data_IF_788260705831
#
_entry.id   IF_788260705831
#
_cell.length_a   1.000
_cell.length_b   1.000
_cell.length_c   1.000
_cell.angle_alpha   90.00
_cell.angle_beta   90.00
_cell.angle_gamma   90.00
#
_symmetry.space_group_name_H-M   'P 1'
#
loop_
_entity.id
_entity.type
_entity.pdbx_description
1 polymer ?
#
# COMPACT_ATOMS: atom_id res chain seq x y z
N UNK A 1 -23.00 9.46 -14.75
CA UNK A 1 -21.87 9.01 -13.61
C UNK A 1 -20.44 9.24 -14.24
N UNK A 2 -20.47 10.26 -14.16
CA UNK A 2 -18.38 10.32 -15.21
C UNK A 2 -17.29 9.90 -13.57
N UNK A 3 -17.41 8.55 -13.59
CA UNK A 3 -16.37 8.78 -12.44
C UNK A 3 -14.81 9.04 -12.88
N UNK A 4 -14.85 10.19 -12.74
CA UNK A 4 -13.75 10.46 -13.06
C UNK A 4 -12.40 10.42 -11.51
N UNK A 5 -11.37 9.90 -11.83
CA UNK A 5 -10.79 9.10 -10.69
C UNK A 5 -10.13 10.36 -9.76
N UNK A 6 -9.70 11.21 -10.66
CA UNK A 6 -9.15 12.59 -9.98
C UNK A 6 -10.08 13.39 -8.95
N UNK A 7 -11.86 12.88 -9.23
CA UNK A 7 -12.94 13.54 -8.24
C UNK A 7 -12.87 12.90 -7.26
N UNK A 8 -12.61 11.39 -7.33
CA UNK A 8 -12.83 10.35 -6.23
C UNK A 8 -11.29 11.15 -5.35
N UNK A 9 -10.51 11.08 -6.02
CA UNK A 9 -9.07 11.10 -4.56
C UNK A 9 -8.99 12.92 -4.69
N UNK A 10 -9.51 13.66 -5.18
CA UNK A 10 -9.58 15.31 -4.83
C UNK A 10 -10.78 15.21 -3.79
N UNK A 11 -11.97 15.06 -3.40
CA UNK A 11 -13.33 15.03 -2.88
C UNK A 11 -12.91 13.68 -1.71
N UNK A 12 -11.99 12.97 -1.19
CA UNK A 12 -11.75 11.76 -0.46
C UNK A 12 -11.98 11.99 1.08
N UNK A 13 -11.60 13.28 1.27
CA UNK A 13 -12.58 13.97 2.53
C UNK A 13 -13.45 13.60 2.75
N UNK A 14 -14.82 14.75 1.40
CA UNK A 14 -15.71 14.95 1.79
C UNK A 14 -16.54 13.35 1.64
N UNK A 15 -16.29 12.43 0.57
CA UNK A 15 -16.63 11.12 0.52
C UNK A 15 -16.73 10.43 1.72
N UNK A 16 -15.17 10.52 2.69
CA UNK A 16 -15.09 10.35 3.72
C UNK A 16 -15.97 10.70 4.77
N UNK A 17 -16.24 11.75 5.26
CA UNK A 17 -17.18 11.94 6.20
C UNK A 17 -18.68 11.79 5.71
N UNK A 18 -19.10 12.23 4.48
CA UNK A 18 -20.35 11.28 4.11
C UNK A 18 -20.53 9.74 4.09
N UNK A 19 -19.62 9.32 4.20
CA UNK A 19 -19.06 7.78 4.74
C UNK A 19 -19.23 7.33 6.20
N UNK A 20 -18.91 8.27 7.08
CA UNK A 20 -19.05 8.39 8.32
C UNK A 20 -20.48 8.87 8.55
N UNK A 21 -21.04 9.69 8.13
CA UNK A 21 -22.70 9.86 8.89
C UNK A 21 -23.67 9.16 7.93
N UNK A 22 -23.64 9.05 6.94
CA UNK A 22 -24.51 7.64 6.38
C UNK A 22 -24.74 6.11 6.73
N UNK A 23 -23.24 5.52 6.35
CA UNK A 23 -22.61 4.27 6.68
C UNK A 23 -22.30 4.06 7.91
N UNK A 24 -22.07 4.28 9.05
CA UNK A 24 -21.70 4.13 10.45
C UNK A 24 -20.93 3.16 10.50
N UNK A 25 -21.06 1.95 10.89
CA UNK A 25 -20.10 0.67 11.41
C UNK A 25 -19.40 -0.01 10.08
N UNK A 26 -20.36 0.46 8.91
CA UNK A 26 -19.91 -0.08 7.65
C UNK A 26 -18.23 0.56 6.73
N UNK A 27 -18.31 1.51 7.33
CA UNK A 27 -16.57 2.29 6.97
C UNK A 27 -15.63 1.29 7.13
N UNK A 28 -16.12 0.88 8.45
CA UNK A 28 -14.50 0.03 8.86
C UNK A 28 -14.61 -1.41 7.44
N UNK A 29 -15.50 -1.53 6.77
CA UNK A 29 -15.71 -2.66 5.91
C UNK A 29 -15.12 -2.01 4.59
N UNK A 30 -15.58 -1.04 4.02
CA UNK A 30 -15.16 -0.19 2.77
C UNK A 30 -13.56 0.36 3.18
N UNK A 31 -13.54 0.88 4.13
CA UNK A 31 -11.52 0.63 4.73
C UNK A 31 -10.76 -0.24 4.54
N UNK A 32 -11.45 -1.65 4.91
CA UNK A 32 -10.73 -2.77 4.43
C UNK A 32 -10.40 -2.95 3.53
N UNK A 33 -11.66 -3.52 2.46
CA UNK A 33 -11.84 -3.38 1.02
C UNK A 33 -10.41 -2.93 0.39
N UNK A 34 -10.62 -1.35 0.35
CA UNK A 34 -9.94 -0.68 -0.38
C UNK A 34 -8.03 -1.13 -0.32
N UNK A 35 -8.09 -0.97 1.60
CA UNK A 35 -6.90 -1.08 1.72
C UNK A 35 -6.35 -3.27 1.21
N UNK A 36 -7.05 -3.62 1.03
CA UNK A 36 -6.95 -4.57 1.07
C UNK A 36 -6.57 -5.61 -0.55
N UNK A 37 -7.48 -4.15 -1.60
CA UNK A 37 -7.20 -4.02 -2.69
C UNK A 37 -6.27 -3.72 -3.18
N UNK A 38 -5.71 -2.35 -2.47
CA UNK A 38 -4.21 -2.15 -2.77
C UNK A 38 -3.25 -2.73 -2.87
N UNK A 39 -3.51 -3.32 -1.43
CA UNK A 39 -2.21 -4.23 -1.10
C UNK A 39 -1.92 -5.96 -2.14
N UNK A 40 -3.50 -6.52 -1.76
CA UNK A 40 -3.43 -7.49 -2.78
C UNK A 40 -3.64 -7.46 -4.59
N UNK A 41 -4.13 -6.56 -4.76
CA UNK A 41 -3.78 -6.98 -6.32
C UNK A 41 -2.87 -5.91 -6.71
N UNK A 42 -1.94 -6.58 -7.34
CA UNK A 42 -0.85 -5.95 -8.25
C UNK A 42 -0.83 -5.33 -8.98
N UNK A 43 -2.18 -4.81 -9.60
CA UNK A 43 -2.35 -4.04 -10.56
C UNK A 43 -2.87 -2.58 -10.30
N UNK A 44 -3.10 -2.38 -9.15
CA UNK A 44 -3.65 -1.33 -8.54
C UNK A 44 -3.02 -0.68 -7.39
N UNK A 45 -1.97 -0.51 -7.93
CA UNK A 45 -0.96 0.92 -6.73
C UNK A 45 -1.38 2.17 -7.03
N UNK A 46 -2.23 2.59 -7.50
CA UNK A 46 -3.12 4.01 -7.55
C UNK A 46 -3.77 4.31 -6.80
N UNK A 47 -4.52 3.38 -5.71
CA UNK A 47 -4.74 3.72 -4.62
C UNK A 47 -4.46 4.50 -3.36
N UNK A 48 -4.87 6.08 -2.93
CA UNK A 48 -3.98 6.81 -1.93
C UNK A 48 -4.02 6.16 -0.85
N UNK A 49 -3.79 5.02 -0.23
CA UNK A 49 -3.87 4.31 0.79
C UNK A 49 -2.93 4.75 2.16
N UNK A 50 -2.31 4.98 1.60
CA UNK A 50 -1.30 6.22 2.60
C UNK A 50 -2.28 7.36 3.09
N UNK A 51 -3.00 7.81 1.98
CA UNK A 51 -3.87 8.96 2.75
C UNK A 51 -5.01 8.91 3.26
N UNK A 52 -5.67 7.61 3.17
CA UNK A 52 -6.96 6.92 3.55
C UNK A 52 -6.34 6.76 4.97
N UNK A 53 -5.23 5.83 5.25
CA UNK A 53 -4.99 5.45 6.91
C UNK A 53 -4.76 6.76 7.59
N UNK A 54 -3.96 8.08 7.27
CA UNK A 54 -4.40 8.94 8.11
C UNK A 54 -5.20 10.03 8.13
N UNK A 55 -6.02 9.78 6.95
CA UNK A 55 -7.60 10.81 7.57
C UNK A 55 -8.16 9.86 8.25
N UNK A 56 -8.42 8.24 8.16
CA UNK A 56 -9.35 7.73 8.95
C UNK A 56 -8.74 7.41 10.55
N UNK A 57 -7.87 7.85 10.72
CA UNK A 57 -7.07 7.84 12.20
C UNK A 57 -7.42 9.38 12.39
N UNK A 58 -7.16 10.44 11.42
CA UNK A 58 -8.00 11.90 12.29
C UNK A 58 -9.29 11.82 12.54
N UNK A 59 -10.37 10.90 11.88
CA UNK A 59 -11.47 10.50 12.09
C UNK A 59 -12.36 10.43 13.24
N UNK A 60 -11.23 9.10 13.58
CA UNK A 60 -11.46 8.27 14.55
C UNK A 60 -11.27 9.22 15.97
N UNK A 61 -10.31 10.83 15.88
CA UNK A 61 -9.75 11.06 16.82
C UNK A 61 -10.83 12.40 17.22
N UNK A 62 -11.66 12.32 16.04
CA UNK A 62 -12.95 13.56 15.84
C UNK A 62 -14.39 12.20 16.88
N UNK A 63 -13.93 11.34 17.37
CA UNK A 63 -15.10 10.34 18.04
C UNK A 63 -15.77 9.89 17.23
N UNK A 64 -16.11 9.54 15.99
CA UNK A 64 -16.26 8.73 14.47
C UNK A 64 -16.48 7.73 14.63
N UNK A 65 -15.43 7.11 15.12
CA UNK A 65 -14.91 5.55 15.30
C UNK A 65 -14.02 5.16 16.59
N UNK A 66 -13.74 4.21 16.56
CA UNK A 66 -13.12 3.03 17.97
C UNK A 66 -11.68 2.96 17.23
N UNK A 67 -10.64 3.92 17.61
CA UNK A 67 -9.51 4.12 17.04
C UNK A 67 -8.63 2.60 17.11
N UNK A 68 -8.81 1.98 18.10
CA UNK A 68 -8.02 0.54 18.28
C UNK A 68 -8.91 -0.56 17.06
N UNK A 69 -9.87 -0.35 17.13
CA UNK A 69 -11.23 -1.52 16.06
C UNK A 69 -10.43 -1.07 15.03
N UNK A 70 -10.87 0.23 14.58
CA UNK A 70 -9.81 0.95 13.23
C UNK A 70 -8.59 0.23 12.97
N UNK A 71 -7.65 0.27 13.88
CA UNK A 71 -6.01 0.31 13.80
C UNK A 71 -5.93 -0.94 13.28
N UNK A 72 -6.45 -2.42 14.06
CA UNK A 72 -6.78 -3.29 14.20
C UNK A 72 -7.17 -4.18 12.83
N UNK A 73 -8.37 -3.63 12.74
CA UNK A 73 -8.91 -3.85 11.12
C UNK A 73 -8.37 -3.45 9.81
N UNK A 74 -7.24 -2.32 9.57
CA UNK A 74 -6.40 -2.15 8.71
C UNK A 74 -5.29 -2.76 8.61
N UNK A 75 -4.89 -3.12 9.99
CA UNK A 75 -4.00 -3.87 9.70
C UNK A 75 -3.72 -5.40 9.48
N UNK A 76 -4.83 -6.05 9.34
CA UNK A 76 -5.30 -7.60 9.43
C UNK A 76 -5.97 -7.61 7.92
N UNK A 77 -6.47 -5.92 7.20
CA UNK A 77 -6.47 -5.69 5.79
C UNK A 77 -5.12 -5.65 5.00
N UNK A 78 -4.05 -5.12 5.41
CA UNK A 78 -2.63 -4.94 4.83
C UNK A 78 -2.21 -6.60 4.94
N UNK A 79 -2.17 -7.07 6.02
CA UNK A 79 -1.62 -8.53 6.23
C UNK A 79 -2.05 -9.59 5.09
N UNK A 80 -3.91 -9.44 5.00
CA UNK A 80 -4.23 -10.41 4.24
C UNK A 80 -3.84 -9.88 3.05
N UNK A 81 -4.09 -9.01 2.73
CA UNK A 81 -3.92 -8.36 1.03
C UNK A 81 -2.49 -8.67 0.58
N UNK A 82 -0.94 -8.45 1.59
CA UNK A 82 0.24 -8.62 1.81
C UNK A 82 0.31 -10.59 1.15
N UNK A 83 -0.12 -11.22 2.33
CA UNK A 83 -0.63 -12.76 2.25
C UNK A 83 -1.18 -13.37 0.76
N UNK A 84 -2.43 -12.36 0.20
CA UNK A 84 -3.22 -13.06 -0.90
C UNK A 84 -1.68 -12.37 -2.31
N UNK A 85 -1.35 -11.07 -2.63
CA UNK A 85 -0.16 -10.92 -3.28
C UNK A 85 1.11 -12.18 -3.27
N UNK A 86 1.52 -12.07 -2.01
CA UNK A 86 2.20 -13.45 -2.16
C UNK A 86 1.84 -14.58 -2.56
N UNK A 87 1.27 -15.22 -2.36
CA UNK A 87 -0.09 -16.19 -3.05
C UNK A 87 0.11 -16.02 -4.51
N UNK A 88 -0.33 -14.98 -4.88
CA UNK A 88 -0.17 -14.95 -6.04
C UNK A 88 0.71 -14.92 -7.20
N UNK A 89 1.84 -14.46 -6.80
CA UNK A 89 3.47 -14.49 -7.12
C UNK A 89 3.96 -16.12 -7.57
N UNK A 90 3.92 -16.23 -5.92
CA UNK A 90 4.27 -18.25 -5.24
C UNK A 90 3.40 -18.66 -6.81
N UNK A 91 2.29 -18.63 -6.78
CA UNK A 91 1.71 -19.55 -7.68
C UNK A 91 1.94 -19.15 -9.51
N UNK A 92 2.26 -18.11 -9.66
CA UNK A 92 2.98 -17.30 -10.97
C UNK A 92 4.71 -17.90 -11.37
N UNK A 93 4.69 -17.73 -10.02
CA UNK A 93 6.34 -18.31 -10.16
C UNK A 93 6.24 -19.66 -10.20
N UNK A 94 5.48 -20.71 -9.74
CA UNK A 94 5.81 -21.85 -10.19
C UNK A 94 4.98 -22.53 -11.32
N UNK A 95 3.97 -21.88 -11.82
CA UNK A 95 3.74 -22.03 -13.69
C UNK A 95 4.94 -21.32 -14.50
N UNK A 96 5.30 -20.46 -13.86
CA UNK A 96 6.64 -19.70 -15.20
C UNK A 96 7.68 -20.89 -14.91
N UNK A 97 8.00 -21.71 -13.45
CA UNK A 97 9.39 -22.71 -13.40
C UNK A 97 8.87 -24.06 -14.61
N UNK A 98 7.30 -24.23 -14.52
CA UNK A 98 6.80 -25.84 -15.57
C UNK A 98 6.87 -25.44 -16.25
N UNK A 99 7.16 -24.20 -17.41
CA UNK A 99 7.04 -23.57 -18.80
C UNK A 99 8.93 -23.45 -18.92
N UNK A 100 9.85 -24.30 -19.23
CA UNK A 100 10.85 -24.49 -19.23
C UNK A 100 11.75 -23.41 -20.36
N UNK A 101 10.75 -23.29 -21.52
CA UNK A 101 11.00 -22.90 -22.76
C UNK A 101 10.50 -21.63 -23.37
N UNK A 102 9.85 -20.35 -22.09
CA UNK A 102 9.57 -19.54 -22.55
C UNK A 102 11.14 -18.27 -23.11
N UNK A 103 11.20 -18.01 -23.89
CA UNK A 103 11.97 -17.43 -24.22
C UNK A 103 11.92 -15.49 -23.67
N UNK A 104 11.22 -15.57 -22.90
CA UNK A 104 10.76 -14.39 -22.22
C UNK A 104 11.36 -14.32 -20.83
N UNK A 105 11.48 -15.47 -20.22
CA UNK A 105 12.05 -15.35 -18.99
C UNK A 105 13.36 -16.46 -18.61
N UNK A 106 14.45 -16.11 -17.72
CA UNK A 106 15.71 -16.60 -18.10
C UNK A 106 15.74 -16.98 -16.75
N UNK A 107 15.78 -18.23 -16.62
CA UNK A 107 16.04 -18.85 -15.33
C UNK A 107 17.36 -18.44 -14.40
N UNK A 108 18.09 -17.76 -14.81
CA UNK A 108 19.16 -17.20 -14.08
C UNK A 108 18.93 -15.71 -13.16
N UNK A 109 17.94 -15.19 -13.66
CA UNK A 109 17.32 -13.99 -13.05
C UNK A 109 16.24 -14.91 -11.78
N UNK A 110 15.76 -15.60 -11.80
CA UNK A 110 15.02 -16.56 -10.76
C UNK A 110 15.59 -16.93 -10.04
N UNK A 111 17.16 -17.76 -10.22
CA UNK A 111 17.98 -17.83 -9.20
C UNK A 111 18.78 -17.19 -8.69
N UNK A 112 18.94 -16.02 -9.13
CA UNK A 112 19.16 -15.00 -8.42
C UNK A 112 18.67 -13.98 -7.26
N UNK A 113 17.21 -14.20 -8.04
CA UNK A 113 16.51 -13.42 -7.00
C UNK A 113 16.08 -14.16 -5.75
N UNK A 114 15.94 -15.70 -5.91
CA UNK A 114 16.05 -16.40 -4.91
C UNK A 114 17.29 -16.18 -3.92
N UNK A 115 18.32 -16.49 -4.49
CA UNK A 115 19.59 -16.35 -3.42
C UNK A 115 19.53 -14.88 -2.88
N UNK A 116 19.42 -13.95 -3.53
CA UNK A 116 18.83 -12.60 -2.82
C UNK A 116 17.83 -12.40 -1.84
N UNK A 117 16.57 -13.05 -2.00
CA UNK A 117 15.79 -13.05 -0.69
C UNK A 117 15.89 -14.55 -0.11
N UNK A 118 16.77 -15.57 -0.16
CA UNK A 118 17.37 -16.24 0.95
C UNK A 118 18.43 -15.64 1.60
N UNK A 119 18.69 -15.01 1.57
CA UNK A 119 19.83 -13.98 2.01
C UNK A 119 19.40 -12.97 2.83
N UNK A 120 18.47 -12.12 2.46
CA UNK A 120 18.16 -10.31 2.73
C UNK A 120 16.88 -10.32 2.68
N UNK A 121 15.88 -11.63 2.26
CA UNK A 121 14.26 -11.37 1.61
C UNK A 121 13.71 -10.96 2.99
N UNK A 122 14.04 -10.64 4.23
CA UNK A 122 13.22 -10.26 5.09
C UNK A 122 13.59 -8.86 5.00
N UNK A 123 14.43 -8.24 5.25
CA UNK A 123 15.36 -6.86 5.35
C UNK A 123 14.47 -6.14 3.93
N UNK A 124 14.47 -6.85 2.86
CA UNK A 124 14.06 -6.38 1.67
C UNK A 124 12.81 -6.23 1.61
N UNK A 125 11.75 -7.05 2.00
CA UNK A 125 9.97 -6.60 2.35
C UNK A 125 9.81 -6.04 3.13
N UNK A 126 10.28 -5.79 4.31
CA UNK A 126 9.93 -4.14 5.12
C UNK A 126 10.81 -2.61 4.66
N UNK A 127 11.60 -3.18 4.03
CA UNK A 127 12.67 -1.93 3.49
C UNK A 127 12.01 -1.51 2.22
N UNK A 128 10.97 -2.50 0.94
CA UNK A 128 10.66 -2.05 0.40
C UNK A 128 8.92 -1.31 0.21
N UNK A 129 8.99 -1.45 1.64
CA UNK A 129 7.67 -0.32 2.28
C UNK A 129 7.92 1.01 1.98
N UNK A 130 8.91 1.68 2.53
CA UNK A 130 9.25 2.63 1.93
C UNK A 130 9.47 3.20 0.46
N UNK A 131 9.04 2.50 -0.39
CA UNK A 131 9.47 2.82 -1.34
C UNK A 131 8.52 2.80 -2.46
N UNK A 132 7.53 3.39 -2.72
CA UNK A 132 5.91 3.48 -3.58
C UNK A 132 6.06 2.38 -4.61
N UNK A 133 6.95 2.39 -5.31
CA UNK A 133 6.77 1.37 -6.60
C UNK A 133 6.58 -0.28 -5.86
N UNK A 134 8.17 -0.50 -4.98
CA UNK A 134 8.27 -1.66 -4.52
C UNK A 134 7.43 -2.01 -3.90
N UNK A 135 6.51 -1.75 -2.86
CA UNK A 135 5.66 -1.75 -1.82
C UNK A 135 4.93 -3.05 -2.30
N UNK A 136 4.49 -2.47 -3.77
CA UNK A 136 3.22 -3.42 -4.24
C UNK A 136 3.83 -4.81 -4.59
N UNK A 137 4.84 -4.91 -4.89
CA UNK A 137 5.93 -5.91 -6.08
C UNK A 137 6.62 -6.72 -4.79
N UNK A 138 7.05 -6.02 -3.84
CA UNK A 138 7.53 -6.64 -2.90
C UNK A 138 7.12 -8.64 -2.06
N UNK A 139 5.86 -8.11 -1.59
CA UNK A 139 5.17 -9.16 -1.90
C UNK A 139 4.92 -10.27 -2.96
N UNK A 140 4.69 -9.87 -4.28
CA UNK A 140 4.55 -10.63 -5.29
C UNK A 140 6.14 -11.34 -5.61
N UNK A 141 6.81 -10.54 -5.59
CA UNK A 141 8.43 -11.08 -5.87
C UNK A 141 9.03 -12.04 -4.81
N UNK A 142 8.43 -11.71 -3.43
CA UNK A 142 8.68 -12.59 -2.48
C UNK A 142 8.38 -13.93 -2.41
N UNK A 143 6.57 -14.08 -3.28
CA UNK A 143 6.19 -14.93 -3.80
C UNK A 143 6.85 -16.14 -5.03
N UNK A 144 7.28 -15.18 -5.87
CA UNK A 144 8.53 -15.65 -7.34
C UNK A 144 9.26 -16.38 -6.63
N UNK A 145 10.13 -15.65 -5.69
CA UNK A 145 11.50 -16.18 -4.93
C UNK A 145 10.95 -17.80 -4.17
N UNK A 146 10.30 -17.82 -4.17
CA UNK A 146 9.70 -18.76 -2.70
C UNK A 146 10.17 -19.09 -1.60
N UNK A 147 9.93 -17.54 -1.22
CA UNK A 147 10.24 -17.22 0.36
C UNK A 147 9.90 -18.02 1.70
N UNK A 148 10.36 -18.41 2.64
CA UNK A 148 9.83 -19.00 4.02
C UNK A 148 8.38 -18.65 4.00
N UNK A 149 7.24 -18.43 3.92
CA UNK A 149 5.88 -18.19 4.30
C UNK A 149 5.94 -17.48 5.65
N UNK A 150 6.28 -18.11 6.79
CA UNK A 150 6.62 -17.61 7.93
C UNK A 150 7.17 -16.32 7.97
N UNK A 151 8.48 -16.68 7.41
CA UNK A 151 9.59 -15.34 7.60
C UNK A 151 8.70 -14.28 6.59
N UNK A 152 8.32 -14.28 5.69
CA UNK A 152 7.59 -13.53 4.82
C UNK A 152 6.01 -12.71 5.63
N UNK A 153 5.89 -13.20 6.25
CA UNK A 153 4.49 -13.02 7.02
C UNK A 153 5.27 -12.06 8.55
N UNK A 154 6.35 -12.84 9.25
CA UNK A 154 7.03 -11.70 10.08
C UNK A 154 7.29 -10.69 9.75
N UNK A 155 8.24 -10.41 8.61
CA UNK A 155 8.73 -8.77 8.04
C UNK A 155 7.67 -8.10 7.48
N UNK A 156 6.65 -8.93 7.09
CA UNK A 156 5.21 -8.03 6.40
C UNK A 156 4.23 -7.68 7.87
N UNK A 157 3.96 -8.19 8.53
CA UNK A 157 3.35 -7.88 9.74
C UNK A 157 4.18 -6.83 10.45
N UNK A 158 5.59 -6.84 10.59
CA UNK A 158 6.33 -5.62 11.04
C UNK A 158 6.62 -4.67 10.54
N UNK A 159 6.41 -4.97 8.79
CA UNK A 159 6.13 -3.55 8.17
C UNK A 159 4.44 -3.12 8.05
N UNK A 160 3.52 -3.67 8.42
CA UNK A 160 1.99 -3.32 8.43
C UNK A 160 1.82 -2.42 10.03
N UNK A 161 2.37 -3.30 10.81
CA UNK A 161 2.67 -2.48 12.01
C UNK A 161 2.98 -0.78 12.05
N UNK A 162 4.27 -1.09 11.56
CA UNK A 162 5.27 0.70 11.88
C UNK A 162 4.80 1.43 10.47
N UNK A 163 3.37 0.97 9.35
CA UNK A 163 3.16 1.57 8.21
C UNK A 163 1.60 2.07 9.03
N UNK A 164 0.50 0.91 9.02
CA UNK A 164 -0.39 1.23 9.24
C UNK A 164 -0.28 2.08 10.88
N UNK A 165 0.29 1.30 11.76
CA UNK A 165 0.21 1.84 13.02
C UNK A 165 0.84 3.71 13.10
N UNK A 166 1.67 3.48 12.80
CA UNK A 166 2.45 4.78 12.34
C UNK A 166 1.32 6.33 11.64
N UNK A 167 0.59 5.55 10.68
CA UNK A 167 -0.04 6.48 9.73
C UNK A 167 -1.61 6.91 10.63
N UNK A 168 -1.93 5.91 11.06
CA UNK A 168 -3.23 5.89 12.23
C UNK A 168 -3.22 6.20 13.26
N UNK A 169 -2.11 6.30 13.77
CA UNK A 169 -1.42 7.37 15.44
C UNK A 169 -0.95 8.89 14.74
N UNK A 170 -0.57 8.38 14.24
CA UNK A 170 0.12 10.23 12.97
C UNK A 170 -1.42 10.76 12.99
N UNK A 171 -2.28 9.96 12.17
CA UNK A 171 -3.98 10.73 11.95
C UNK A 171 -4.93 10.89 13.01
N UNK A 172 -4.29 10.31 14.50
CA UNK A 172 -5.06 10.38 15.15
C UNK A 172 -4.84 11.34 15.97
N UNK A 173 -3.59 11.66 16.57
CA UNK A 173 -2.97 12.81 17.11
C UNK A 173 -3.30 14.04 16.74
N UNK A 174 -2.45 14.22 14.70
CA UNK A 174 -2.91 15.26 14.28
C UNK A 174 -4.61 15.67 14.09
N UNK A 175 -5.05 14.51 14.39
CA UNK A 175 -6.90 15.01 14.34
C UNK A 175 -7.42 15.61 15.60
N UNK A 176 -6.94 15.37 17.08
CA UNK A 176 -6.59 15.89 18.12
C UNK A 176 -6.42 17.56 18.10
N UNK A 177 -5.82 17.96 17.28
CA UNK A 177 -5.30 19.60 17.45
C UNK A 177 -6.41 20.16 16.58
N UNK A 178 -6.71 21.17 17.72
CA UNK A 178 -7.71 22.20 16.83
C UNK A 178 -7.28 22.66 15.69
N UNK A 179 -6.35 23.40 15.74
CA UNK A 179 -5.71 23.72 14.44
C UNK A 179 -6.38 22.72 13.06
N UNK A 180 -5.76 21.61 13.29
CA UNK A 180 -6.24 20.09 12.33
C UNK A 180 -7.57 20.05 11.86
N UNK A 181 -8.34 20.13 12.89
CA UNK A 181 -10.10 20.07 13.27
C UNK A 181 -9.92 21.23 11.69
N UNK A 182 -9.73 22.08 12.22
CA UNK A 182 -10.13 23.19 11.29
C UNK A 182 -9.86 23.57 9.77
N UNK A 183 -8.73 23.22 9.49
CA UNK A 183 -7.94 22.86 8.23
C UNK A 183 -8.12 21.12 7.55
N UNK A 184 -8.63 20.15 8.09
CA UNK A 184 -8.89 18.68 7.71
C UNK A 184 -8.45 18.78 6.28
N UNK A 185 -9.05 19.61 5.14
CA UNK A 185 -9.44 19.39 4.11
C UNK A 185 -7.66 19.87 3.55
N UNK A 186 -7.10 20.81 4.27
CA UNK A 186 -5.95 21.30 3.50
C UNK A 186 -4.72 20.30 4.10
N UNK A 187 -4.89 19.37 4.95
CA UNK A 187 -3.77 18.60 5.49
C UNK A 187 -4.14 17.71 4.13
N UNK A 188 -4.77 16.99 4.18
CA UNK A 188 -5.76 15.99 3.30
C UNK A 188 -4.96 16.30 1.61
N UNK A 189 -4.97 17.53 1.46
CA UNK A 189 -4.35 17.94 0.18
C UNK A 189 -2.83 17.91 0.57
N UNK A 190 -2.34 18.20 1.37
CA UNK A 190 -0.92 18.24 1.55
C UNK A 190 -0.47 17.12 1.82
N UNK A 191 -1.16 15.98 2.55
CA UNK A 191 -0.46 14.61 2.50
C UNK A 191 -0.39 13.81 1.23
N UNK A 192 -2.06 14.14 0.24
CA UNK A 192 -1.87 13.82 -1.12
C UNK A 192 -0.45 13.94 -1.93
N UNK A 193 -0.59 15.51 -1.66
CA UNK A 193 0.32 16.22 -2.44
C UNK A 193 1.94 15.66 -2.25
N UNK A 194 2.22 15.48 -0.91
CA UNK A 194 3.59 15.01 -0.34
C UNK A 194 3.39 13.43 -0.47
N UNK A 195 2.46 12.64 -0.79
CA UNK A 195 2.63 11.59 -1.53
C UNK A 195 2.67 10.93 -3.09
N UNK A 196 2.21 12.18 -3.44
CA UNK A 196 2.26 12.44 -5.20
C UNK A 196 3.53 12.68 -5.74
N UNK A 197 4.31 13.75 -4.62
CA UNK A 197 5.57 14.38 -5.43
C UNK A 197 6.65 13.15 -5.74
N UNK A 198 6.66 12.25 -4.81
CA UNK A 198 8.11 11.49 -5.14
C UNK A 198 7.36 10.59 -6.48
N UNK A 199 6.13 10.38 -6.61
CA UNK A 199 5.83 9.37 -7.69
C UNK A 199 5.69 10.43 -9.01
N UNK A 200 5.38 11.74 -9.02
CA UNK A 200 5.73 12.67 -9.89
C UNK A 200 7.17 12.99 -10.34
N UNK A 201 7.67 13.13 -9.45
CA UNK A 201 9.47 12.23 -9.41
C UNK A 201 9.78 11.85 -10.25
N UNK A 202 9.51 10.75 -9.77
CA UNK A 202 9.40 9.25 -10.23
C UNK A 202 9.60 9.32 -11.87
N UNK A 203 8.15 9.58 -12.16
CA UNK A 203 7.35 9.82 -13.40
C UNK A 203 8.57 10.99 -14.26
N UNK A 204 9.22 11.47 -13.82
CA UNK A 204 9.92 12.96 -14.34
C UNK A 204 10.76 12.31 -14.95
N UNK A 205 11.53 11.75 -13.76
CA UNK A 205 13.23 11.18 -13.70
C UNK A 205 13.20 9.94 -14.76
N UNK A 206 12.05 9.22 -14.85
CA UNK A 206 11.57 7.73 -15.95
C UNK A 206 12.01 8.41 -17.21
N UNK A 207 10.95 9.60 -17.43
CA UNK A 207 10.73 10.67 -18.55
C UNK A 207 12.31 11.33 -19.16
N UNK A 208 13.27 12.06 -18.05
CA UNK A 208 14.30 12.58 -18.33
C UNK A 208 15.35 11.01 -18.79
N UNK A 209 15.46 9.92 -18.24
CA UNK A 209 16.31 8.75 -18.13
C UNK A 209 16.12 7.65 -19.60
N UNK A 210 14.91 8.00 -20.04
CA UNK A 210 15.00 7.45 -21.40
C UNK A 210 15.56 8.35 -22.46
N UNK A 211 15.29 9.41 -22.21
CA UNK A 211 15.88 10.19 -23.12
C UNK A 211 17.45 9.89 -23.30
N UNK A 212 18.37 9.86 -22.47
CA UNK A 212 19.74 9.37 -22.60
C UNK A 212 20.06 8.39 -22.66
N UNK A 213 19.63 7.31 -23.36
CA UNK A 213 20.07 5.99 -23.90
C UNK A 213 19.64 5.89 -25.19
N UNK A 214 19.39 7.10 -25.99
CA UNK A 214 18.35 6.96 -27.42
C UNK A 214 19.96 7.82 -27.90
N UNK A 215 20.96 7.85 -28.01
CA UNK A 215 22.11 8.80 -28.34
C UNK A 215 23.42 7.61 -28.17
#
# INVERSE_FOLDING_TARGET
MDFNPLDLILHLDAYLDLLVNNYGPWIYAILFAVIFCETGLVVMPFLPGDSLLFIAGAVAAGGGMDPVLLAGLLMAAAILGDSTNYVIGRTAGERLFNKPNSKIFRRDYLQRTHDFYDKHGGKTVTLARFLPILRTFAPFVAGIAHMHYPRFLTFSVAGSLLWVGGLVTLGYFFGNVPFIKQHLSLMVVVIIVLSLVPMLLGLLRGRFGRAAKAH
#
